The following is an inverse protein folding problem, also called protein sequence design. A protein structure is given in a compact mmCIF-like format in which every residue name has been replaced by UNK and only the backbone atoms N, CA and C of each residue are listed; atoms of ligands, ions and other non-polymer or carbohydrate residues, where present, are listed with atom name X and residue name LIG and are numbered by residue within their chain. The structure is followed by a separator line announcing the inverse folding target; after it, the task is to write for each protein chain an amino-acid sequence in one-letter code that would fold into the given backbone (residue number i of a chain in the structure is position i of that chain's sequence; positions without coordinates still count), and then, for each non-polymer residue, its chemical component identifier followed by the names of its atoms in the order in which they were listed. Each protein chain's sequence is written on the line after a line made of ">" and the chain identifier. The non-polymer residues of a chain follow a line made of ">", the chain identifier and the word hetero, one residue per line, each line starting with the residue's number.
data_IF_420029382063
#
_entry.id   IF_420029382063
#
_cell.length_a   1.000
_cell.length_b   1.000
_cell.length_c   1.000
_cell.angle_alpha   90.00
_cell.angle_beta   90.00
_cell.angle_gamma   90.00
#
_symmetry.space_group_name_H-M   'P 1'
#
loop_
_entity.id
_entity.type
_entity.pdbx_description
1 polymer ?
#
# COMPACT_ATOMS: atom_id res chain seq x y z
N UNK A 1 14.84 9.95 8.28
CA UNK A 1 13.44 9.66 8.32
C UNK A 1 13.09 7.94 8.58
N UNK A 2 12.39 7.40 9.40
CA UNK A 2 12.17 6.03 9.68
C UNK A 2 10.71 6.01 10.06
N UNK A 3 10.11 5.03 9.13
CA UNK A 3 8.57 5.00 9.71
C UNK A 3 8.02 4.28 11.09
N UNK A 4 6.96 4.69 11.44
CA UNK A 4 6.31 4.09 12.53
C UNK A 4 6.33 2.91 12.87
N UNK A 5 6.28 2.30 11.41
CA UNK A 5 6.15 0.94 11.46
C UNK A 5 7.68 0.37 11.88
N UNK A 6 8.16 1.03 11.35
CA UNK A 6 9.96 0.21 11.48
C UNK A 6 10.42 0.54 13.10
N UNK A 7 9.69 1.53 13.93
CA UNK A 7 10.04 1.27 15.66
C UNK A 7 9.18 0.50 16.16
N UNK A 8 8.19 -0.07 15.86
CA UNK A 8 6.99 -0.30 16.66
C UNK A 8 7.02 -0.97 17.89
N UNK A 9 8.35 -2.26 17.50
CA UNK A 9 9.08 -2.90 19.45
C UNK A 9 9.81 -1.55 20.25
N UNK A 10 10.01 -0.41 19.77
CA UNK A 10 10.96 0.42 20.21
C UNK A 10 9.89 1.05 21.15
N UNK A 11 9.26 1.84 20.28
CA UNK A 11 7.81 2.62 20.81
C UNK A 11 6.82 1.78 21.32
N UNK A 12 6.51 0.48 21.88
CA UNK A 12 5.65 -0.20 22.76
C UNK A 12 7.02 -0.46 23.72
N UNK A 13 7.97 -0.19 24.04
CA UNK A 13 9.00 -0.26 25.02
C UNK A 13 8.79 0.97 25.83
N UNK A 14 8.50 2.52 25.17
CA UNK A 14 8.62 3.58 25.58
C UNK A 14 7.73 3.50 26.51
N UNK A 15 7.96 4.89 27.75
CA UNK A 15 6.86 5.13 29.01
C UNK A 15 5.76 5.87 28.14
N UNK A 16 4.67 5.59 28.75
CA UNK A 16 3.41 6.17 28.44
C UNK A 16 3.72 7.22 28.44
N UNK A 17 4.06 8.25 28.90
CA UNK A 17 4.10 9.64 28.92
C UNK A 17 4.61 9.86 27.25
N UNK A 18 5.63 9.39 26.84
CA UNK A 18 6.19 9.07 25.33
C UNK A 18 5.66 8.81 24.37
N UNK A 19 4.76 7.79 24.60
CA UNK A 19 3.48 7.19 23.70
C UNK A 19 2.68 8.32 23.69
N UNK A 20 2.04 8.39 24.46
CA UNK A 20 0.76 9.86 24.76
C UNK A 20 1.46 11.49 23.82
N UNK A 21 2.66 11.60 24.45
CA UNK A 21 3.52 12.34 23.13
C UNK A 21 3.61 12.27 21.62
N UNK A 22 3.85 11.01 21.37
CA UNK A 22 3.97 10.66 19.98
C UNK A 22 2.40 10.91 19.14
N UNK A 23 1.42 9.88 20.11
CA UNK A 23 0.14 10.19 19.31
C UNK A 23 -0.77 11.50 19.78
N UNK A 24 -0.42 12.06 20.54
CA UNK A 24 -1.04 13.84 20.44
C UNK A 24 -0.60 14.42 18.94
N UNK A 25 1.25 14.09 18.82
CA UNK A 25 1.20 15.13 17.52
C UNK A 25 0.86 14.24 16.13
N UNK A 26 0.21 12.96 16.02
CA UNK A 26 -0.27 12.28 15.01
C UNK A 26 -1.87 12.88 15.07
N UNK A 27 -2.39 12.85 15.90
CA UNK A 27 -3.66 13.46 16.26
C UNK A 27 -3.99 14.78 15.93
N UNK A 28 -2.97 15.71 16.15
CA UNK A 28 -2.61 17.18 15.67
C UNK A 28 -2.21 17.12 13.87
N UNK A 29 -1.83 16.56 13.77
CA UNK A 29 -0.77 16.09 12.27
C UNK A 29 -2.92 15.90 11.60
N UNK A 30 -3.40 14.77 11.80
CA UNK A 30 -4.68 14.54 11.34
C UNK A 30 -5.37 15.40 11.66
N UNK A 31 -5.80 16.11 12.32
CA UNK A 31 -7.08 17.44 12.69
C UNK A 31 -6.49 18.74 12.00
N UNK A 32 -5.07 18.95 11.70
CA UNK A 32 -5.01 19.84 10.36
C UNK A 32 -5.31 19.70 9.24
N UNK A 33 -4.77 17.96 9.22
CA UNK A 33 -5.74 17.08 7.54
C UNK A 33 -7.11 18.01 7.01
N UNK A 34 -7.95 17.06 8.59
CA UNK A 34 -9.15 17.12 8.50
C UNK A 34 -9.83 18.72 8.48
N UNK A 35 -9.30 19.48 9.19
CA UNK A 35 -9.27 21.42 9.56
C UNK A 35 -9.40 22.14 7.67
N UNK A 36 -8.86 21.39 6.87
CA UNK A 36 -8.80 21.57 5.78
C UNK A 36 -9.89 21.02 4.68
N UNK A 37 -10.80 20.19 5.18
CA UNK A 37 -11.42 19.68 4.71
C UNK A 37 -11.24 18.51 3.69
N UNK A 38 -9.62 17.77 3.74
CA UNK A 38 -8.71 16.90 3.36
C UNK A 38 -9.14 15.39 3.93
N UNK A 39 -9.54 14.56 3.32
CA UNK A 39 -9.37 13.01 4.32
C UNK A 39 -8.03 12.48 3.09
N UNK A 40 -7.41 11.74 4.07
CA UNK A 40 -6.41 11.16 3.85
C UNK A 40 -6.24 9.34 3.09
N UNK A 41 -6.73 8.56 3.50
CA UNK A 41 -7.39 7.91 3.11
C UNK A 41 -6.26 6.69 2.54
N UNK A 42 -5.21 6.94 3.21
CA UNK A 42 -4.26 5.99 3.22
C UNK A 42 -3.25 6.00 4.48
N UNK A 43 -3.93 6.16 5.48
CA UNK A 43 -3.67 6.36 7.23
C UNK A 43 -3.06 4.95 7.36
N UNK A 44 -1.92 4.85 7.80
CA UNK A 44 -1.44 3.88 8.23
C UNK A 44 0.38 4.39 8.99
N UNK A 45 0.80 3.53 10.11
CA UNK A 45 2.09 3.46 10.28
C UNK A 45 3.18 3.10 9.64
N UNK A 46 3.04 3.28 8.32
CA UNK A 46 4.23 3.46 7.05
C UNK A 46 4.00 4.91 6.82
N UNK A 47 3.45 5.22 6.63
CA UNK A 47 2.64 7.06 6.27
C UNK A 47 2.90 7.70 7.34
N UNK A 48 3.09 7.26 8.25
CA UNK A 48 3.54 8.15 10.16
C UNK A 48 5.27 8.33 9.58
N UNK A 49 5.70 8.97 9.63
CA UNK A 49 7.16 9.33 9.64
C UNK A 49 7.78 10.08 10.75
N UNK A 50 9.09 9.30 11.27
CA UNK A 50 9.69 9.75 12.76
C UNK A 50 10.76 10.56 12.36
N UNK A 51 11.28 11.78 12.31
CA UNK A 51 12.63 12.49 12.83
C UNK A 51 13.27 11.48 14.09
N UNK A 52 12.60 11.04 15.13
CA UNK A 52 13.33 10.06 16.11
C UNK A 52 12.04 9.55 16.72
N UNK A 53 12.27 8.92 17.76
CA UNK A 53 11.34 7.86 18.23
C UNK A 53 10.43 8.62 19.36
N UNK A 54 10.64 9.70 19.32
CA UNK A 54 9.44 10.46 20.24
C UNK A 54 8.85 11.56 19.86
N UNK A 55 9.04 11.41 17.55
CA UNK A 55 8.28 13.04 17.36
C UNK A 55 7.81 12.01 15.88
N UNK A 56 6.70 12.46 15.56
CA UNK A 56 5.73 11.89 14.14
C UNK A 56 4.96 12.37 13.37
N UNK A 57 4.84 12.43 12.09
CA UNK A 57 4.26 13.07 11.21
C UNK A 57 3.47 12.37 10.40
N UNK A 58 2.48 13.09 10.20
CA UNK A 58 1.37 12.04 9.13
C UNK A 58 2.09 12.44 7.91
N UNK A 59 2.55 11.78 6.65
CA UNK A 59 2.84 11.85 5.56
C UNK A 59 2.56 11.29 4.51
N UNK A 60 2.44 11.61 2.97
CA UNK A 60 2.00 10.76 2.19
C UNK A 60 0.31 11.34 1.64
N UNK A 61 0.56 12.18 1.58
CA UNK A 61 -1.03 12.97 0.82
C UNK A 61 -1.14 12.65 -0.95
N UNK A 62 -0.34 11.62 -1.10
CA UNK A 62 -0.90 11.36 -2.46
C UNK A 62 -2.34 10.71 -2.82
N UNK A 63 -2.74 10.03 -1.91
CA UNK A 63 -4.29 9.75 -2.07
C UNK A 63 -5.14 10.72 -1.60
N UNK A 64 -5.01 11.98 -0.87
CA UNK A 64 -5.59 12.41 -0.06
C UNK A 64 -6.43 13.17 -1.02
N UNK A 65 -7.81 13.41 -0.77
CA UNK A 65 -9.05 14.42 -1.16
C UNK A 65 -10.06 15.41 -0.80
N UNK A 66 -9.65 16.53 -1.44
CA UNK A 66 -10.94 17.25 -0.97
C UNK A 66 -12.73 16.23 -0.21
N UNK A 67 -13.18 16.46 0.55
CA UNK A 67 -14.72 15.92 0.80
C UNK A 67 -15.54 16.26 -0.37
N UNK A 68 -15.39 17.20 -0.83
CA UNK A 68 -16.43 18.21 -1.87
C UNK A 68 -15.90 17.33 -3.01
N UNK A 69 -14.82 16.79 -3.68
CA UNK A 69 -14.74 15.79 -4.91
C UNK A 69 -14.77 14.66 -4.71
N UNK A 70 -15.08 13.79 -3.71
CA UNK A 70 -15.53 12.42 -3.22
C UNK A 70 -16.90 11.87 -3.46
N UNK A 71 -17.63 12.80 -3.71
CA UNK A 71 -18.90 12.84 -4.10
C UNK A 71 -19.50 12.61 -5.58
N UNK A 72 -18.49 13.16 -6.37
CA UNK A 72 -18.36 13.37 -8.17
C UNK A 72 -18.14 12.01 -8.42
N UNK A 73 -16.64 11.60 -7.71
CA UNK A 73 -15.79 10.52 -8.82
C UNK A 73 -15.89 9.16 -8.66
N UNK A 74 -16.18 8.60 -7.30
CA UNK A 74 -15.92 7.00 -6.78
C UNK A 74 -16.93 6.18 -7.95
N UNK A 75 -16.53 5.52 -9.10
CA UNK A 75 -16.80 4.75 -9.47
C UNK A 75 -17.00 3.69 -8.30
N UNK A 76 -17.95 2.94 -7.95
CA UNK A 76 -18.16 1.78 -6.70
C UNK A 76 -17.42 0.45 -6.80
N UNK A 77 -16.57 0.28 -7.87
CA UNK A 77 -15.65 -0.73 -7.78
C UNK A 77 -13.96 -0.78 -7.46
N UNK A 78 -13.52 0.11 -7.40
CA UNK A 78 -12.48 0.23 -6.97
C UNK A 78 -11.84 0.95 -5.40
N UNK A 79 -11.52 0.18 -4.36
CA UNK A 79 -11.12 0.90 -3.15
C UNK A 79 -9.32 1.05 -3.36
N UNK A 80 -8.18 1.85 -2.97
CA UNK A 80 -7.40 2.12 -2.50
C UNK A 80 -6.74 2.07 -1.61
N UNK A 81 -6.01 1.10 -1.21
CA UNK A 81 -5.32 1.52 1.20
C UNK A 81 -4.52 -0.39 1.32
N UNK A 82 -4.33 -0.02 2.50
CA UNK A 82 -3.63 -0.87 3.23
C UNK A 82 -4.86 -1.44 4.02
N UNK A 83 -5.45 -2.57 3.20
CA UNK A 83 -6.48 -3.70 3.98
C UNK A 83 -6.79 -3.81 5.34
N UNK A 84 -5.83 -3.83 6.30
CA UNK A 84 -6.33 -3.56 7.94
C UNK A 84 -6.24 -2.04 8.20
N UNK A 85 -6.41 -1.48 7.94
CA UNK A 85 -6.60 0.28 7.80
C UNK A 85 -7.84 0.63 7.28
N UNK A 86 -8.21 -0.18 6.22
CA UNK A 86 -9.34 0.67 5.48
C UNK A 86 -10.41 0.20 6.17
N UNK A 87 -11.38 1.08 6.79
CA UNK A 87 -12.45 1.35 7.82
C UNK A 87 -13.97 0.46 6.64
N UNK A 88 -14.54 -0.57 7.28
CA UNK A 88 -15.72 -1.46 6.86
C UNK A 88 -16.55 -0.93 6.27
N UNK A 89 -17.02 0.45 6.61
CA UNK A 89 -18.31 1.04 5.40
C UNK A 89 -17.49 1.50 4.36
N UNK A 90 -16.46 1.34 4.20
CA UNK A 90 -15.37 1.76 2.81
C UNK A 90 -15.17 0.54 2.24
N UNK A 91 -14.97 -0.53 3.07
CA UNK A 91 -14.67 -2.11 2.66
C UNK A 91 -16.22 -2.16 1.55
N UNK A 92 -17.56 -1.96 2.11
CA UNK A 92 -18.82 -2.47 1.69
C UNK A 92 -19.21 -1.19 0.78
N UNK A 93 -18.40 -0.57 0.03
CA UNK A 93 -17.82 0.53 -0.97
C UNK A 93 -18.98 2.03 -0.89
N UNK A 94 -18.86 2.37 0.38
CA UNK A 94 -18.90 3.61 0.48
C UNK A 94 -18.07 5.01 0.57
N UNK A 95 -17.84 5.71 -0.05
CA UNK A 95 -16.48 6.44 0.09
C UNK A 95 -15.95 6.99 1.17
N UNK A 96 -14.54 6.72 1.01
CA UNK A 96 -14.01 7.82 1.98
C UNK A 96 -14.26 8.45 2.73
N UNK A 97 -13.85 8.78 4.10
CA UNK A 97 -14.09 10.14 4.82
C UNK A 97 -13.47 10.37 5.95
N UNK A 98 -13.48 11.29 6.83
CA UNK A 98 -12.75 11.81 7.77
C UNK A 98 -13.04 10.79 8.82
N UNK A 99 -14.03 10.36 8.85
CA UNK A 99 -14.59 9.20 9.93
C UNK A 99 -13.89 7.51 9.46
N UNK A 100 -13.49 7.50 8.54
CA UNK A 100 -12.51 5.93 7.54
C UNK A 100 -11.35 6.58 8.19
N UNK A 101 -10.40 7.86 8.01
CA UNK A 101 -9.32 7.62 8.51
C UNK A 101 -8.90 7.68 10.25
N UNK A 102 -10.36 8.53 10.69
CA UNK A 102 -10.24 8.00 12.32
C UNK A 102 -10.11 6.53 12.57
N UNK A 103 -10.75 5.53 11.98
CA UNK A 103 -10.93 3.96 11.56
C UNK A 103 -9.31 3.79 12.27
N UNK A 104 -8.34 4.10 10.75
CA UNK A 104 -7.26 3.52 10.69
C UNK A 104 -6.32 4.25 11.92
N UNK A 105 -6.75 5.42 12.40
CA UNK A 105 -6.11 5.67 13.41
C UNK A 105 -6.43 5.19 14.93
N UNK A 106 -7.40 4.76 14.84
CA UNK A 106 -7.75 3.14 16.03
C UNK A 106 -6.65 2.21 15.58
N UNK A 107 -6.17 1.88 14.46
CA UNK A 107 -5.49 0.72 14.53
C UNK A 107 -4.20 1.40 14.48
N UNK A 108 -3.60 2.23 14.33
CA UNK A 108 -2.21 2.43 14.72
C UNK A 108 -2.01 3.25 16.58
N UNK A 109 -3.42 3.35 16.92
CA UNK A 109 -3.47 3.42 18.52
C UNK A 109 -3.05 2.06 19.20
N UNK A 110 -3.71 0.91 18.53
CA UNK A 110 -3.38 -0.94 19.01
C UNK A 110 -1.89 -1.04 18.46
N UNK A 111 -1.03 -0.53 17.25
CA UNK A 111 0.17 -0.74 16.62
C UNK A 111 1.16 -0.15 18.30
N UNK A 112 0.49 1.24 18.09
CA UNK A 112 1.82 2.31 19.43
C UNK A 112 1.07 1.21 20.90
N UNK A 113 0.66 1.16 20.99
CA UNK A 113 0.18 -0.18 22.02
C UNK A 113 0.71 -1.56 22.47
N UNK A 114 0.75 -1.99 20.98
CA UNK A 114 0.95 -3.70 21.46
C UNK A 114 2.57 -3.89 20.40
N UNK A 115 2.82 -2.94 20.03
CA UNK A 115 4.42 -2.58 19.51
C UNK A 115 4.37 -3.89 18.24
N UNK A 116 3.14 -4.41 17.92
CA UNK A 116 2.73 -5.27 16.68
C UNK A 116 2.20 -4.94 15.70
N UNK A 117 2.31 -5.35 14.30
CA UNK A 117 1.96 -4.88 12.78
C UNK A 117 0.22 -5.85 13.29
N UNK A 118 -0.69 -4.94 12.60
CA UNK A 118 -2.00 -5.20 12.76
C UNK A 118 -2.89 -6.25 12.02
N UNK A 119 -3.27 -7.33 12.63
CA UNK A 119 -3.19 -8.60 11.77
C UNK A 119 -1.97 -9.61 11.32
N UNK A 120 -0.79 -9.48 12.09
CA UNK A 120 0.53 -9.99 11.41
C UNK A 120 0.86 -11.85 11.64
N UNK A 121 -0.30 -12.06 12.38
CA UNK A 121 -0.70 -13.43 12.76
C UNK A 121 -1.62 -14.28 11.25
N UNK A 122 -1.80 -13.21 10.51
CA UNK A 122 -2.58 -13.90 9.55
C UNK A 122 -2.17 -13.40 8.08
N UNK A 123 -1.56 -14.80 7.72
CA UNK A 123 -0.33 -14.87 6.33
C UNK A 123 -1.17 -14.78 5.14
N UNK A 124 -1.30 -13.93 4.08
CA UNK A 124 -1.93 -13.91 3.10
C UNK A 124 -3.49 -14.11 2.96
N UNK A 125 -4.42 -13.89 3.74
CA UNK A 125 -5.55 -14.34 3.89
C UNK A 125 -6.89 -13.47 2.99
N UNK A 126 -7.22 -13.58 1.90
CA UNK A 126 -8.16 -13.52 1.14
C UNK A 126 -9.37 -13.61 1.91
N UNK A 127 -9.31 -13.64 3.12
CA UNK A 127 -10.68 -13.68 3.65
C UNK A 127 -10.88 -12.34 4.87
N UNK A 128 -9.09 -12.33 4.91
CA UNK A 128 -9.34 -11.11 6.05
C UNK A 128 -10.43 -10.07 5.82
N UNK A 129 -10.67 -9.36 4.72
CA UNK A 129 -11.72 -8.60 4.47
C UNK A 129 -13.51 -8.40 4.69
N UNK A 130 -13.80 -9.91 4.30
CA UNK A 130 -14.60 -10.42 5.09
C UNK A 130 -14.85 -10.32 6.72
N UNK A 131 -13.71 -10.45 7.21
CA UNK A 131 -13.64 -10.73 8.55
C UNK A 131 -14.02 -9.23 9.22
N UNK A 132 -12.89 -8.41 8.88
CA UNK A 132 -13.48 -6.93 8.93
C UNK A 132 -13.87 -6.48 8.71
N UNK A 133 -14.84 -6.43 7.41
CA UNK A 133 -16.01 -6.19 7.41
C UNK A 133 -17.78 -6.91 8.12
N UNK A 134 -16.83 -8.34 8.47
CA UNK A 134 -17.88 -8.94 9.74
C UNK A 134 -17.89 -7.88 11.07
N UNK A 135 -16.43 -7.56 11.38
CA UNK A 135 -16.29 -7.16 13.16
C UNK A 135 -15.31 -7.57 13.55
N UNK A 136 -14.05 -8.22 12.78
CA UNK A 136 -12.83 -8.49 13.44
C UNK A 136 -12.33 -7.20 13.48
N UNK A 137 -11.42 -7.36 14.94
CA UNK A 137 -10.56 -6.14 15.02
C UNK A 137 -9.82 -7.39 15.96
N UNK A 138 -8.52 -6.73 16.07
CA UNK A 138 -7.25 -7.09 16.87
C UNK A 138 -7.81 -6.99 18.15
N UNK A 139 -6.87 -7.91 18.48
CA UNK A 139 -7.13 -8.38 20.46
C UNK A 139 -6.49 -7.35 20.97
N UNK A 140 -6.86 -6.56 22.17
CA UNK A 140 -6.42 -5.92 22.94
C UNK A 140 -5.38 -6.45 23.83
N UNK A 141 -4.38 -6.39 24.47
CA UNK A 141 -3.45 -7.08 25.19
C UNK A 141 -4.09 -6.66 26.72
N UNK A 142 -4.04 -7.68 27.56
CA UNK A 142 -4.39 -7.42 28.99
C UNK A 142 -3.43 -6.67 29.47
N UNK A 143 -4.02 -5.77 29.89
CA UNK A 143 -2.93 -4.47 31.04
C UNK A 143 -3.12 -3.45 29.97
N UNK A 144 -3.39 -3.13 28.73
CA UNK A 144 -3.78 -1.86 28.53
C UNK A 144 -4.57 -0.71 29.27
N UNK A 145 -4.26 0.26 29.38
CA UNK A 145 -4.92 1.35 30.00
C UNK A 145 -6.35 1.77 29.90
N UNK A 146 -7.30 1.81 30.83
CA UNK A 146 -8.95 1.40 30.44
C UNK A 146 -9.17 2.75 29.39
N UNK A 147 -8.84 3.84 29.66
CA UNK A 147 -8.78 5.35 28.95
C UNK A 147 -8.68 5.41 27.37
N UNK A 148 -7.45 4.65 27.70
CA UNK A 148 -7.48 4.42 26.05
C UNK A 148 -7.50 3.45 25.53
N UNK A 149 -7.77 1.97 26.12
CA UNK A 149 -8.69 1.44 25.30
C UNK A 149 -9.93 1.92 24.72
N UNK A 150 -10.75 2.74 25.61
CA UNK A 150 -12.34 3.44 25.32
C UNK A 150 -12.06 4.38 24.13
N UNK A 151 -10.51 5.28 23.80
CA UNK A 151 -10.35 5.81 22.59
C UNK A 151 -10.44 4.71 21.68
N UNK A 152 -9.39 4.12 21.92
CA UNK A 152 -9.46 3.41 20.83
C UNK A 152 -10.87 2.30 20.16
N UNK A 153 -11.36 2.01 20.71
CA UNK A 153 -12.78 1.65 20.62
C UNK A 153 -13.61 2.61 19.99
N UNK A 154 -13.42 3.42 20.47
CA UNK A 154 -14.48 4.54 19.94
C UNK A 154 -14.04 5.10 18.15
N UNK A 155 -12.58 4.92 18.32
CA UNK A 155 -11.86 5.01 16.85
C UNK A 155 -12.50 4.05 15.89
N UNK A 156 -12.24 3.05 16.07
CA UNK A 156 -12.70 1.88 15.43
C UNK A 156 -14.13 0.91 15.49
N UNK A 157 -14.94 2.04 15.86
CA UNK A 157 -16.51 1.59 16.08
C UNK A 157 -17.40 0.76 14.47
N UNK A 158 -17.63 0.38 14.20
CA UNK A 158 -18.50 -0.40 13.10
C UNK A 158 -18.96 1.09 12.86
N UNK A 159 -19.90 1.87 13.17
CA UNK A 159 -20.47 3.01 12.92
C UNK A 159 -19.60 4.45 12.56
N UNK A 160 -19.47 4.36 11.56
CA UNK A 160 -18.49 5.86 11.31
C UNK A 160 -19.16 6.80 12.57
N UNK A 161 -20.50 7.10 12.67
CA UNK A 161 -21.23 8.64 13.40
C UNK A 161 -20.82 8.32 14.87
N UNK A 162 -20.64 7.47 15.46
CA UNK A 162 -20.09 7.35 16.52
C UNK A 162 -18.77 7.62 17.11
N UNK A 163 -17.29 7.51 15.91
CA UNK A 163 -16.10 7.62 15.74
C UNK A 163 -16.25 9.30 16.06
N UNK A 164 -15.13 9.15 17.12
CA UNK A 164 -14.56 10.84 17.14
C UNK A 164 -14.31 11.70 15.96
N UNK A 165 -14.30 12.93 16.30
CA UNK A 165 -13.18 13.76 15.29
C UNK A 165 -12.31 13.80 15.69
N UNK A 166 -11.23 14.45 14.60
CA UNK A 166 -9.62 14.20 14.82
C UNK A 166 -9.39 15.21 16.21
N UNK A 167 -10.38 16.22 16.55
CA UNK A 167 -10.10 17.63 17.03
C UNK A 167 -10.85 16.99 18.64
N UNK A 168 -11.64 15.93 18.61
CA UNK A 168 -12.11 15.07 20.14
C UNK A 168 -11.06 14.76 20.42
N UNK A 169 -10.46 13.48 19.25
CA UNK A 169 -9.30 12.09 19.65
C UNK A 169 -7.82 13.38 20.20
N UNK A 170 -7.68 14.59 19.62
CA UNK A 170 -6.41 15.34 20.40
C UNK A 170 -6.69 15.81 21.14
N UNK A 171 -7.58 16.25 21.74
CA UNK A 171 -8.42 17.05 22.93
C UNK A 171 -8.25 15.86 24.03
N UNK A 172 -8.88 14.61 23.76
CA UNK A 172 -8.78 13.44 24.36
C UNK A 172 -7.26 13.28 25.28
N UNK A 173 -6.46 13.00 23.95
CA UNK A 173 -5.05 12.59 24.58
C UNK A 173 -4.42 13.43 25.48
N UNK A 174 -4.75 14.69 24.88
CA UNK A 174 -3.69 16.06 25.77
C UNK A 174 -4.81 15.95 26.98
N UNK A 175 -5.95 15.75 27.14
CA UNK A 175 -6.34 15.59 28.89
C UNK A 175 -6.27 14.68 29.53
N UNK A 176 -5.64 13.77 29.16
CA UNK A 176 -5.39 12.54 30.50
C UNK A 176 -3.96 12.98 31.10
N UNK A 177 -3.37 13.97 30.40
CA UNK A 177 -1.97 14.33 31.59
C UNK A 177 -2.35 15.09 32.41
N UNK A 178 -3.54 15.81 32.02
CA UNK A 178 -4.03 16.74 33.13
C UNK A 178 -5.09 16.35 34.01
N UNK A 179 -5.24 15.53 33.93
CA UNK A 179 -6.29 13.92 34.84
C UNK A 179 -5.64 13.56 35.54
N UNK A 180 -5.21 13.43 37.00
CA UNK A 180 -4.40 12.95 38.17
C UNK A 180 -4.91 11.69 38.33
N UNK A 181 -6.19 11.49 38.17
CA UNK A 181 -6.27 9.80 38.37
C UNK A 181 -6.19 9.34 36.81
N UNK A 182 -6.54 9.40 35.99
CA UNK A 182 -6.63 8.97 34.12
C UNK A 182 -5.15 8.63 34.52
N UNK A 183 -3.88 9.70 34.96
CA UNK A 183 -2.30 9.24 34.76
C UNK A 183 -2.13 8.17 35.56
N UNK A 184 -2.70 8.17 36.54
CA UNK A 184 -2.09 7.52 37.46
C UNK A 184 -2.23 5.85 36.61
N UNK A 185 -3.17 5.68 35.87
CA UNK A 185 -3.77 4.06 35.39
C UNK A 185 -2.04 4.02 34.46
N UNK A 186 -1.44 4.95 33.58
CA UNK A 186 -0.53 5.03 32.75
C UNK A 186 0.90 4.91 33.78
N UNK A 187 1.07 5.43 34.78
CA UNK A 187 2.31 5.28 35.55
C UNK A 187 2.08 4.03 35.99
N UNK A 188 1.21 3.03 36.52
CA UNK A 188 0.88 1.79 37.02
C UNK A 188 1.05 1.06 35.36
N UNK A 189 0.72 1.25 34.29
CA UNK A 189 0.77 0.33 33.33
C UNK A 189 2.45 0.70 32.78
N UNK A 190 3.27 1.54 33.08
CA UNK A 190 4.26 1.60 32.96
C UNK A 190 5.28 0.74 33.63
N UNK A 191 4.60 0.33 35.65
CA UNK A 191 5.18 -0.31 36.45
C UNK A 191 5.06 -1.91 35.74
N UNK A 192 4.23 -2.27 35.41
CA UNK A 192 3.87 -3.69 35.21
C UNK A 192 4.46 -3.93 33.85
N UNK A 193 5.12 -3.25 32.82
CA UNK A 193 5.65 -3.85 31.59
C UNK A 193 7.10 -3.73 31.87
N UNK A 194 7.77 -3.10 32.61
CA UNK A 194 9.30 -3.16 33.61
C UNK A 194 9.76 -4.75 34.08
N UNK A 195 8.16 -5.03 34.89
CA UNK A 195 8.10 -6.18 35.16
C UNK A 195 7.89 -7.33 34.28
N UNK A 196 7.92 -7.55 32.99
CA UNK A 196 7.44 -8.53 32.39
C UNK A 196 7.96 -8.49 31.10
N UNK A 197 9.51 -7.84 30.74
CA UNK A 197 10.25 -8.04 29.53
C UNK A 197 11.08 -9.51 29.45
N UNK A 198 10.17 -9.47 28.36
CA UNK A 198 11.01 -11.40 27.58
C UNK A 198 11.80 -10.81 26.16
N UNK A 199 12.80 -11.13 26.25
CA UNK A 199 13.43 -10.96 24.59
C UNK A 199 12.51 -11.82 23.90
N UNK A 200 12.71 -10.78 22.91
CA UNK A 200 11.55 -11.60 21.88
C UNK A 200 12.28 -11.67 20.53
N UNK A 201 12.56 -13.13 20.00
CA UNK A 201 12.70 -13.17 18.49
C UNK A 201 12.39 -12.02 17.12
N UNK A 202 13.25 -12.13 16.43
CA UNK A 202 12.59 -11.32 14.98
C UNK A 202 11.53 -12.25 13.97
N UNK A 203 10.60 -11.71 14.03
CA UNK A 203 9.89 -12.11 13.01
C UNK A 203 9.37 -11.18 11.51
N UNK A 204 10.53 -11.77 10.67
CA UNK A 204 10.57 -11.52 9.21
C UNK A 204 9.56 -11.13 8.35
N UNK A 205 9.32 -9.69 8.27
CA UNK A 205 8.07 -9.32 7.52
C UNK A 205 8.39 -9.27 5.90
N UNK A 206 7.61 -10.23 5.27
CA UNK A 206 7.15 -10.29 3.77
C UNK A 206 5.44 -10.89 3.25
N UNK A 207 4.88 -9.84 4.12
CA UNK A 207 3.43 -10.22 3.65
C UNK A 207 2.58 -9.17 2.84
N UNK A 208 1.65 -9.84 1.95
CA UNK A 208 1.13 -9.33 0.61
C UNK A 208 0.28 -8.41 1.59
N UNK A 209 -0.33 -8.37 2.48
CA UNK A 209 -1.68 -7.66 2.67
C UNK A 209 -0.93 -6.28 3.65
N UNK A 210 0.15 -5.79 3.62
CA UNK A 210 0.43 -4.62 3.97
C UNK A 210 1.41 -3.99 2.70
N UNK A 211 1.31 -3.93 1.42
CA UNK A 211 1.30 -3.21 0.13
C UNK A 211 0.15 -1.99 0.03
N UNK A 212 0.33 -1.02 -0.11
CA UNK A 212 -1.00 -0.65 -0.92
C UNK A 212 -1.50 -0.53 -1.86
N UNK A 213 -2.59 -1.24 -2.30
CA UNK A 213 -2.75 -2.17 -4.00
C UNK A 213 -4.51 -1.40 -4.01
N UNK A 214 -4.92 -1.61 -5.08
CA UNK A 214 -6.17 -1.37 -5.56
C UNK A 214 -6.86 -2.97 -5.44
N UNK A 215 -7.92 -2.77 -4.64
CA UNK A 215 -8.50 -3.42 -3.95
C UNK A 215 -10.26 -3.67 -4.69
N UNK A 216 -10.55 -4.41 -5.68
CA UNK A 216 -11.64 -4.66 -6.27
C UNK A 216 -12.58 -5.68 -5.90
N UNK A 217 -13.87 -4.60 -5.25
CA UNK A 217 -14.80 -6.00 -4.10
C UNK A 217 -15.32 -6.80 -4.90
N UNK A 218 -15.50 -6.56 -6.06
CA UNK A 218 -16.26 -7.19 -7.12
C UNK A 218 -15.15 -8.78 -7.31
N UNK A 219 -13.47 -8.69 -7.36
CA UNK A 219 -13.20 -10.06 -7.57
C UNK A 219 -13.12 -10.35 -6.40
N UNK A 220 -12.95 -10.05 -5.36
CA UNK A 220 -13.09 -10.48 -3.73
C UNK A 220 -14.41 -11.21 -3.79
N UNK A 221 -15.52 -10.76 -3.78
CA UNK A 221 -16.87 -11.81 -3.57
C UNK A 221 -16.71 -12.94 -4.36
N UNK A 222 -16.32 -12.44 -5.83
CA UNK A 222 -15.71 -13.74 -6.89
C UNK A 222 -14.72 -15.01 -6.19
N UNK A 223 -13.65 -14.21 -5.58
CA UNK A 223 -12.58 -15.09 -4.83
C UNK A 223 -13.28 -16.24 -3.82
N UNK A 224 -14.40 -15.13 -2.93
CA UNK A 224 -14.65 -16.00 -1.71
C UNK A 224 -15.61 -16.57 -2.29
N UNK A 225 -16.67 -16.73 -3.44
CA UNK A 225 -17.30 -17.51 -4.51
C UNK A 225 -16.41 -18.92 -4.48
N UNK A 226 -15.43 -18.78 -5.62
CA UNK A 226 -14.42 -19.62 -6.28
C UNK A 226 -13.58 -20.45 -5.19
N UNK A 227 -13.62 -20.00 -3.82
CA UNK A 227 -12.80 -20.90 -2.84
C UNK A 227 -13.91 -22.07 -2.41
N UNK A 228 -15.41 -21.40 -1.95
CA UNK A 228 -16.62 -22.15 -1.72
C UNK A 228 -16.83 -23.42 -2.92
N UNK A 229 -16.59 -23.12 -4.31
CA UNK A 229 -17.12 -24.06 -5.16
C UNK A 229 -15.73 -24.45 -5.65
N UNK A 230 -15.01 -25.84 -5.68
CA UNK A 230 -14.06 -25.98 -6.30
C UNK A 230 -13.52 -26.05 -7.55
N UNK A 231 -13.27 -24.59 -8.32
CA UNK A 231 -13.11 -24.39 -9.63
C UNK A 231 -12.05 -24.03 -9.75
N UNK A 232 -10.90 -24.99 -10.14
CA UNK A 232 -9.53 -24.65 -10.33
C UNK A 232 -10.37 -24.97 -12.53
N UNK A 233 -9.65 -23.86 -12.96
CA UNK A 233 -9.67 -23.12 -14.39
C UNK A 233 -11.16 -22.66 -14.60
N UNK A 234 -10.82 -21.04 -14.32
CA UNK A 234 -11.84 -19.91 -15.32
C UNK A 234 -10.83 -19.32 -15.70
N UNK A 235 -10.37 -19.16 -17.34
CA UNK A 235 -9.43 -18.63 -17.91
C UNK A 235 -9.88 -17.04 -18.30
N UNK A 236 -8.93 -16.25 -17.33
CA UNK A 236 -9.21 -14.52 -17.30
C UNK A 236 -8.82 -14.16 -18.06
N UNK A 237 -8.13 -14.61 -19.43
CA UNK A 237 -7.72 -14.15 -20.90
C UNK A 237 -9.22 -13.83 -21.63
N UNK A 238 -10.45 -14.00 -21.69
CA UNK A 238 -11.73 -13.94 -22.45
C UNK A 238 -11.98 -12.69 -22.50
N UNK A 239 -11.41 -11.55 -21.54
CA UNK A 239 -11.55 -10.23 -21.72
C UNK A 239 -10.64 -9.53 -22.29
N UNK A 240 -9.44 -9.52 -22.78
CA UNK A 240 -8.29 -9.09 -23.32
C UNK A 240 -8.96 -9.20 -24.61
N UNK A 241 -8.64 -7.67 -25.39
CA UNK A 241 -8.61 -7.54 -26.81
C UNK A 241 -7.65 -8.40 -27.36
N UNK A 242 -7.52 -9.29 -28.60
CA UNK A 242 -7.19 -10.33 -29.22
C UNK A 242 -5.92 -9.28 -29.73
N UNK A 243 -6.00 -7.75 -30.01
CA UNK A 243 -4.61 -7.68 -30.59
C UNK A 243 -3.56 -7.24 -29.44
N UNK A 244 -3.62 -7.38 -28.40
CA UNK A 244 -2.68 -7.40 -26.83
C UNK A 244 -1.73 -8.74 -27.43
N UNK A 245 -1.74 -9.60 -27.76
CA UNK A 245 -1.09 -11.11 -27.73
C UNK A 245 -0.35 -10.78 -28.67
N UNK A 246 0.85 -10.99 -28.59
CA UNK A 246 2.14 -10.60 -29.24
C UNK A 246 2.86 -12.73 -29.77
N UNK A 247 2.80 -12.68 -30.66
CA UNK A 247 3.14 -13.52 -31.57
C UNK A 247 4.28 -14.34 -31.33
N UNK A 248 5.04 -15.22 -29.85
CA UNK A 248 6.30 -15.29 -29.29
C UNK A 248 6.88 -15.44 -30.86
N UNK A 249 6.64 -16.54 -31.64
CA UNK A 249 7.52 -17.41 -32.92
C UNK A 249 8.06 -15.44 -33.71
N UNK A 250 7.54 -14.46 -33.43
CA UNK A 250 8.87 -13.28 -33.75
C UNK A 250 9.64 -12.72 -32.93
N UNK A 251 10.12 -13.41 -31.81
CA UNK A 251 10.91 -13.17 -31.04
C UNK A 251 12.02 -14.09 -30.75
N UNK A 252 12.97 -13.54 -30.59
CA UNK A 252 14.38 -14.70 -30.84
C UNK A 252 14.74 -14.00 -28.82
N UNK A 253 14.86 -14.95 -27.97
CA UNK A 253 15.70 -14.66 -26.71
C UNK A 253 17.33 -14.82 -27.29
N UNK A 254 17.93 -13.64 -25.95
CA UNK A 254 19.52 -13.21 -26.55
C UNK A 254 20.27 -14.03 -25.18
N UNK A 255 20.55 -15.10 -25.71
CA UNK A 255 21.46 -15.72 -24.22
C UNK A 255 22.76 -15.20 -23.63
N UNK A 256 23.37 -14.09 -24.42
CA UNK A 256 24.29 -13.84 -24.27
C UNK A 256 24.46 -12.46 -23.11
N UNK A 257 23.33 -12.20 -22.91
CA UNK A 257 23.30 -11.53 -21.76
C UNK A 257 22.97 -11.56 -20.35
N UNK A 258 23.89 -11.40 -19.12
CA UNK A 258 23.43 -11.49 -17.90
C UNK A 258 22.05 -10.95 -17.40
N UNK A 259 21.12 -12.38 -17.12
CA UNK A 259 19.54 -12.60 -16.80
C UNK A 259 19.60 -11.33 -15.34
N UNK A 260 18.67 -10.95 -15.13
CA UNK A 260 17.90 -9.78 -15.08
C UNK A 260 17.12 -10.01 -13.91
N UNK A 261 17.20 -11.16 -12.95
CA UNK A 261 15.91 -11.22 -12.74
C UNK A 261 15.34 -12.77 -13.10
N UNK A 262 14.11 -12.50 -13.13
CA UNK A 262 13.13 -13.20 -13.99
C UNK A 262 12.67 -12.55 -15.41
N UNK A 263 13.71 -11.63 -15.90
CA UNK A 263 13.37 -10.64 -16.75
C UNK A 263 14.25 -11.44 -18.24
N UNK A 264 13.02 -11.50 -19.26
CA UNK A 264 13.77 -12.93 -20.34
C UNK A 264 14.32 -11.37 -21.42
N UNK A 265 16.08 -11.21 -21.88
CA UNK A 265 15.98 -10.16 -23.02
C UNK A 265 15.81 -10.96 -24.25
N UNK A 266 14.72 -10.54 -25.24
CA UNK A 266 14.43 -10.80 -26.10
C UNK A 266 14.64 -9.67 -27.86
N UNK A 267 14.84 -10.40 -28.54
CA UNK A 267 14.99 -9.68 -29.85
C UNK A 267 14.19 -9.62 -30.60
N UNK A 268 13.11 -8.48 -31.76
CA UNK A 268 11.84 -8.76 -32.35
C UNK A 268 11.93 -8.11 -33.76
N UNK A 269 11.62 -7.98 -34.62
CA UNK A 269 11.12 -7.18 -35.80
C UNK A 269 10.40 -7.81 -37.02
N UNK A 270 9.72 -6.85 -37.92
CA UNK A 270 9.37 -7.80 -39.21
C UNK A 270 10.28 -7.10 -40.31
N UNK A 271 11.54 -7.03 -40.34
CA UNK A 271 12.63 -6.84 -41.83
C UNK A 271 14.10 -6.86 -40.70
N UNK A 272 15.01 -7.32 -41.14
CA UNK A 272 16.46 -7.87 -40.47
C UNK A 272 17.00 -6.66 -40.75
N UNK A 273 17.28 -6.05 -39.63
CA UNK A 273 18.33 -4.70 -39.29
C UNK A 273 18.03 -3.67 -38.60
N UNK A 274 16.10 -4.14 -38.62
CA UNK A 274 15.31 -2.91 -37.96
C UNK A 274 14.67 -3.53 -36.32
N UNK A 275 15.65 -4.88 -36.35
CA UNK A 275 15.11 -5.64 -34.69
C UNK A 275 15.30 -4.20 -33.47
N UNK A 276 13.99 -4.39 -32.71
CA UNK A 276 14.24 -3.76 -31.62
C UNK A 276 14.36 -4.72 -30.67
N UNK A 277 14.72 -4.10 -29.20
CA UNK A 277 14.94 -5.06 -28.16
C UNK A 277 13.89 -5.10 -26.95
N UNK A 278 13.41 -6.10 -26.48
CA UNK A 278 12.47 -6.44 -25.70
C UNK A 278 12.43 -7.42 -24.31
N UNK A 279 11.74 -6.89 -23.41
CA UNK A 279 11.76 -7.49 -22.15
C UNK A 279 10.79 -7.93 -21.71
N UNK A 280 11.33 -9.64 -21.62
CA UNK A 280 9.98 -10.60 -21.24
C UNK A 280 9.70 -10.44 -19.48
N UNK A 281 8.43 -10.34 -18.93
CA UNK A 281 8.50 -10.17 -17.72
C UNK A 281 7.31 -11.64 -17.52
N UNK A 282 8.01 -13.04 -16.62
CA UNK A 282 6.64 -13.33 -16.76
C UNK A 282 5.73 -13.32 -15.31
N UNK A 283 4.82 -13.31 -15.89
CA UNK A 283 3.34 -12.67 -14.71
C UNK A 283 3.18 -14.31 -14.19
N UNK A 284 3.10 -13.63 -12.82
CA UNK A 284 2.45 -14.75 -11.26
C UNK A 284 1.38 -15.09 -11.57
N UNK A 285 0.75 -16.18 -10.96
CA UNK A 285 -0.53 -16.33 -11.25
C UNK A 285 -1.37 -15.52 -10.52
N UNK A 286 -1.39 -15.20 -9.01
CA UNK A 286 -1.83 -13.64 -8.27
C UNK A 286 -2.03 -12.57 -9.36
N UNK A 287 -1.11 -11.96 -10.51
CA UNK A 287 -1.44 -11.18 -10.97
C UNK A 287 -2.31 -11.48 -12.63
N UNK A 288 -2.36 -12.66 -12.69
CA UNK A 288 -3.44 -13.20 -14.25
C UNK A 288 -5.12 -12.83 -13.65
N UNK A 289 -5.15 -12.83 -12.30
CA UNK A 289 -6.64 -12.05 -12.08
C UNK A 289 -6.91 -11.19 -12.79
N UNK A 290 -6.17 -10.10 -12.45
CA UNK A 290 -6.23 -8.18 -12.79
C UNK A 290 -5.40 -8.13 -13.84
N UNK A 291 -5.08 -9.31 -15.03
CA UNK A 291 -4.55 -9.25 -16.13
C UNK A 291 -5.09 -8.18 -17.10
N UNK A 292 -6.19 -8.34 -17.46
CA UNK A 292 -7.49 -6.94 -18.43
C UNK A 292 -7.37 -6.12 -17.72
N UNK A 293 -7.35 -5.52 -16.46
CA UNK A 293 -7.26 -4.22 -15.85
C UNK A 293 -5.71 -3.54 -16.11
N UNK A 294 -4.76 -4.22 -15.89
CA UNK A 294 -3.35 -4.31 -15.68
C UNK A 294 -2.87 -3.57 -17.76
N UNK A 295 -3.53 -4.13 -18.74
CA UNK A 295 -3.58 -4.06 -19.82
C UNK A 295 -4.19 -2.85 -20.16
N UNK A 296 -5.20 -2.80 -19.78
CA UNK A 296 -6.28 -1.47 -20.18
C UNK A 296 -5.28 0.10 -19.68
N UNK A 297 -4.71 -0.08 -18.25
CA UNK A 297 -3.76 0.90 -17.85
C UNK A 297 -2.33 1.13 -19.21
N UNK A 298 -2.17 0.17 -19.07
CA UNK A 298 -0.75 0.34 -19.63
C UNK A 298 -1.17 0.75 -21.25
N UNK A 299 -1.52 0.62 -21.59
CA UNK A 299 -2.68 1.16 -22.77
C UNK A 299 -2.45 2.86 -23.18
N UNK A 300 -2.96 3.26 -21.90
CA UNK A 300 -2.95 4.28 -21.77
C UNK A 300 -1.57 5.50 -21.64
N UNK A 301 -0.57 4.57 -21.67
CA UNK A 301 0.73 5.12 -21.25
C UNK A 301 1.45 4.92 -22.64
N UNK A 302 1.00 4.46 -23.77
CA UNK A 302 1.94 4.10 -24.94
C UNK A 302 2.63 5.44 -25.53
N UNK A 303 1.82 6.87 -25.07
CA UNK A 303 2.01 8.12 -25.86
C UNK A 303 3.06 8.87 -24.93
N UNK A 304 3.69 7.95 -23.71
CA UNK A 304 4.75 8.73 -22.54
C UNK A 304 6.13 8.70 -23.12
N UNK A 305 6.79 9.48 -23.36
CA UNK A 305 8.49 9.15 -23.44
C UNK A 305 9.28 8.99 -22.23
N UNK A 306 8.62 9.27 -20.74
CA UNK A 306 9.14 9.50 -19.75
C UNK A 306 8.78 7.84 -18.85
N UNK A 307 7.87 7.19 -19.56
CA UNK A 307 7.71 5.47 -19.16
C UNK A 307 7.98 4.36 -20.23
N UNK A 308 8.20 3.41 -19.56
CA UNK A 308 8.97 2.16 -20.19
C UNK A 308 7.76 1.46 -21.26
N UNK A 309 7.78 2.02 -22.38
CA UNK A 309 6.92 1.65 -23.62
C UNK A 309 6.49 0.10 -23.30
N UNK A 310 5.11 -0.27 -23.21
CA UNK A 310 4.19 -1.55 -23.06
C UNK A 310 3.79 -2.33 -24.21
N UNK A 311 4.42 -3.27 -24.81
CA UNK A 311 3.91 -3.76 -26.05
C UNK A 311 3.06 -4.57 -26.11
N UNK A 312 2.51 -5.58 -25.35
CA UNK A 312 1.54 -6.62 -25.14
C UNK A 312 1.96 -7.53 -24.21
N UNK A 313 1.35 -8.68 -24.38
CA UNK A 313 1.05 -10.04 -23.86
C UNK A 313 1.54 -10.80 -24.34
N UNK A 314 2.60 -11.45 -24.18
CA UNK A 314 2.41 -12.76 -24.91
C UNK A 314 2.63 -13.98 -24.31
N UNK A 315 1.91 -15.48 -24.50
CA UNK A 315 1.60 -16.48 -23.93
C UNK A 315 2.89 -17.74 -24.86
N UNK A 316 2.88 -18.39 -23.67
CA UNK A 316 3.89 -19.61 -23.78
C UNK A 316 2.90 -20.61 -24.78
N UNK A 317 3.48 -21.58 -25.58
CA UNK A 317 3.47 -22.58 -26.61
C UNK A 317 2.35 -23.64 -25.46
N UNK A 318 2.82 -23.56 -24.44
CA UNK A 318 1.43 -24.73 -23.11
C UNK A 318 0.50 -23.86 -22.67
N UNK A 319 0.34 -22.54 -22.95
CA UNK A 319 -0.49 -21.65 -22.14
C UNK A 319 -0.49 -21.49 -20.68
N UNK A 320 0.07 -21.83 -20.08
CA UNK A 320 -0.09 -21.93 -19.14
C UNK A 320 1.36 -20.66 -18.29
N UNK A 321 2.31 -19.95 -18.74
CA UNK A 321 3.13 -18.74 -18.79
C UNK A 321 2.76 -17.78 -19.25
N UNK A 322 2.12 -16.59 -19.32
CA UNK A 322 1.73 -15.01 -19.67
C UNK A 322 3.13 -14.19 -19.21
N UNK A 323 3.20 -13.36 -19.80
CA UNK A 323 4.30 -12.12 -20.20
C UNK A 323 4.28 -11.09 -20.23
N UNK A 324 4.60 -10.30 -19.85
CA UNK A 324 3.91 -8.58 -19.89
C UNK A 324 5.55 -8.75 -20.93
N UNK A 325 5.47 -7.58 -22.29
CA UNK A 325 6.41 -7.59 -22.79
C UNK A 325 6.54 -6.22 -22.89
N UNK A 326 7.75 -5.89 -22.54
CA UNK A 326 7.83 -3.96 -23.15
C UNK A 326 9.58 -3.66 -23.26
N UNK A 327 9.85 -2.64 -23.68
CA UNK A 327 10.87 -1.74 -24.29
C UNK A 327 11.84 -2.60 -23.30
N UNK A 328 13.41 -2.89 -23.71
CA UNK A 328 14.40 -3.41 -23.03
C UNK A 328 15.07 -2.08 -22.50
N UNK A 329 15.72 -2.00 -20.99
CA UNK A 329 16.25 -1.38 -20.89
C UNK A 329 17.87 -1.00 -20.56
N UNK A 330 18.38 -0.93 -21.22
CA UNK A 330 20.08 -1.16 -21.58
C UNK A 330 20.57 -1.31 -20.24
N UNK A 331 20.23 -0.25 -19.08
CA UNK A 331 21.08 0.18 -18.43
C UNK A 331 20.39 -0.60 -17.29
N UNK A 332 18.91 -0.64 -17.28
CA UNK A 332 18.21 -1.04 -16.50
C UNK A 332 17.81 -0.12 -15.28
N UNK A 333 17.58 -0.45 -14.42
CA UNK A 333 18.05 -0.35 -12.79
C UNK A 333 18.46 1.13 -12.64
N UNK A 334 17.48 1.80 -12.18
CA UNK A 334 18.27 3.13 -11.05
C UNK A 334 19.28 2.95 -10.40
N UNK A 335 18.61 1.61 -9.01
CA UNK A 335 19.58 1.68 -8.14
C UNK A 335 20.79 0.75 -8.61
N UNK A 336 20.72 -0.13 -9.71
CA UNK A 336 21.82 -0.57 -10.26
C UNK A 336 22.76 0.62 -10.93
N UNK A 337 22.43 1.08 -11.21
CA UNK A 337 22.98 2.21 -12.32
C UNK A 337 23.66 2.94 -11.26
N UNK A 338 23.55 3.54 -10.16
CA UNK A 338 24.00 4.16 -8.87
C UNK A 338 24.63 3.34 -8.12
N UNK A 339 24.70 2.24 -8.43
CA UNK A 339 25.42 1.29 -7.51
C UNK A 339 26.96 0.78 -8.06
N UNK A 340 26.67 0.84 -9.82
CA UNK A 340 27.61 1.07 -11.11
C UNK A 340 28.52 2.12 -11.92
N UNK A 341 27.62 2.87 -11.36
CA UNK A 341 28.20 4.33 -12.04
C UNK A 341 28.07 5.47 -11.41
N UNK A 342 29.20 6.50 -11.09
CA UNK A 342 29.50 7.42 -10.40
C UNK A 342 28.79 8.47 -11.18
N UNK A 343 27.53 9.20 -10.88
CA UNK A 343 26.65 9.95 -11.65
C UNK A 343 26.78 11.48 -11.11
N UNK A 344 27.25 12.28 -11.48
CA UNK A 344 27.20 14.11 -11.36
C UNK A 344 25.86 14.54 -11.15
N UNK A 345 25.97 15.82 -10.65
CA UNK A 345 24.95 16.21 -10.38
C UNK A 345 24.28 16.40 -11.41
N UNK A 346 24.57 17.08 -12.37
CA UNK A 346 23.91 17.38 -13.97
C UNK A 346 22.87 16.53 -13.75
N UNK A 347 23.47 15.21 -14.38
CA UNK A 347 22.80 13.54 -15.07
C UNK A 347 21.28 13.13 -13.47
N UNK A 348 21.39 13.49 -12.27
CA UNK A 348 20.69 13.64 -11.11
C UNK A 348 19.68 14.28 -11.21
N UNK A 349 20.09 15.80 -11.15
CA UNK A 349 19.16 16.73 -12.20
C UNK A 349 18.07 16.42 -12.71
N UNK A 350 18.52 15.81 -14.56
CA UNK A 350 17.82 15.04 -15.47
C UNK A 350 17.26 13.62 -15.09
N UNK A 351 17.41 12.93 -14.23
CA UNK A 351 16.79 12.15 -14.05
C UNK A 351 15.67 12.38 -13.27
N UNK A 352 15.51 13.13 -12.07
CA UNK A 352 14.87 13.89 -11.30
C UNK A 352 13.55 14.59 -11.97
N UNK A 353 14.39 15.52 -13.10
CA UNK A 353 13.17 15.89 -13.74
C UNK A 353 12.10 15.25 -14.56
N UNK A 354 13.06 14.01 -15.83
CA UNK A 354 12.30 13.27 -16.03
C UNK A 354 11.10 12.12 -15.60
N UNK A 355 11.45 12.00 -14.17
CA UNK A 355 10.95 11.35 -13.33
C UNK A 355 9.80 12.02 -12.76
N UNK A 356 9.95 13.37 -12.52
CA UNK A 356 9.02 14.20 -12.45
C UNK A 356 7.46 14.53 -13.49
N UNK A 357 8.12 14.52 -14.71
CA UNK A 357 7.90 14.38 -15.96
C UNK A 357 6.74 13.48 -16.34
N UNK A 358 7.17 11.88 -16.26
CA UNK A 358 6.60 10.92 -16.07
C UNK A 358 5.37 10.58 -15.22
N UNK A 359 6.02 11.11 -13.81
CA UNK A 359 4.67 11.18 -12.71
C UNK A 359 3.70 12.50 -13.23
N UNK A 360 4.15 13.17 -13.55
CA UNK A 360 3.15 14.67 -14.25
C UNK A 360 1.70 13.90 -15.26
N UNK A 361 2.52 13.17 -16.66
CA UNK A 361 2.33 12.71 -17.41
C UNK A 361 0.90 11.57 -16.92
N UNK A 362 1.27 11.05 -15.63
CA UNK A 362 0.79 9.91 -15.54
C UNK A 362 -0.88 10.59 -14.11
N UNK A 363 -0.21 11.63 -13.76
CA UNK A 363 -1.62 12.44 -12.89
C UNK A 363 -2.46 13.32 -14.15
N UNK A 364 -1.94 13.34 -15.02
CA UNK A 364 -2.69 13.93 -16.59
C UNK A 364 -4.20 13.03 -16.87
N UNK A 365 -3.43 11.84 -17.16
CA UNK A 365 -4.40 10.58 -17.30
C UNK A 365 -5.24 9.52 -16.75
N UNK A 366 -5.42 10.17 -15.40
CA UNK A 366 -5.89 10.19 -13.97
C UNK A 366 -5.45 8.80 -13.42
N UNK A 367 -4.26 8.29 -13.63
CA UNK A 367 -4.17 7.43 -13.75
C UNK A 367 -3.27 6.90 -11.88
N UNK A 368 -3.13 8.23 -11.29
CA UNK A 368 -2.73 8.48 -10.08
C UNK A 368 -3.12 7.35 -8.81
N UNK A 369 -4.55 6.83 -9.26
CA UNK A 369 -4.77 5.46 -8.09
C UNK A 369 -4.16 4.15 -8.48
N UNK A 370 -2.98 3.77 -9.29
CA UNK A 370 -2.66 2.44 -9.87
C UNK A 370 -1.41 2.41 -9.66
N UNK A 371 -0.31 3.77 -9.29
CA UNK A 371 0.55 4.15 -9.21
C UNK A 371 1.81 3.27 -8.22
N UNK A 372 1.56 2.82 -7.13
CA UNK A 372 2.42 1.95 -6.49
C UNK A 372 2.37 0.59 -6.61
N UNK A 373 1.96 -0.18 -7.25
CA UNK A 373 1.95 -1.69 -7.53
C UNK A 373 2.44 -1.95 -9.14
N UNK A 374 2.09 -0.99 -10.11
CA UNK A 374 2.76 -1.17 -11.31
C UNK A 374 3.97 -0.57 -11.44
N UNK A 375 4.44 0.61 -10.29
CA UNK A 375 5.58 0.80 -10.46
C UNK A 375 6.86 0.13 -9.53
N UNK A 376 6.20 -0.47 -8.59
CA UNK A 376 7.23 -1.32 -7.75
C UNK A 376 7.69 -2.43 -8.61
N UNK A 377 7.20 -2.43 -9.88
CA UNK A 377 7.92 -3.88 -10.59
C UNK A 377 7.89 -3.58 -11.99
N UNK A 378 7.43 -2.28 -12.74
CA UNK A 378 7.83 -2.25 -13.73
C UNK A 378 8.94 -1.04 -13.76
N UNK A 379 9.03 0.17 -13.05
CA UNK A 379 9.77 0.74 -12.38
C UNK A 379 10.78 0.99 -11.73
N UNK A 380 10.93 -0.13 -10.87
CA UNK A 380 12.25 -0.66 -10.11
C UNK A 380 12.67 -1.43 -10.99
N UNK A 381 12.59 -1.32 -12.70
CA UNK A 381 13.88 -0.99 -13.27
C UNK A 381 14.88 0.37 -13.45
#
# INVERSE_FOLDING_TARGET
>A
MRSLRQNLRKVAQMKWEKKLDLLSSIAFDLQLIHSHDIVHRDLHSCNILQDNIYDAYISDLGFATSVNKTLETESRKKIYGIMPYIAPEVLCGTSFTKASDVYSFGLIMWEISSGNVVFSEREDDSTLYLDIRNGLKPEIAKGTVLCYEDLLKKCWDADPVKRPSAPEIYNTIVSWKNKTELWKEFLEADMYNIHNATDDNIVQEHNTIYTSRIINIIDIESIVLMKHINIDHIDHTDHIDPQFFLDLRKYEPKFDCKPRGKTIHCRGGSAPGLELEYAFKKITDDKKRDLSQHVAILKELEDSEYIVRFYGIAVSSNELDYYFVTEWMENGNLRDYYTNYKLDWNKRFEFAIDICRGIAFLNAIGVYIILFNIISELFLY
#
